data_IF_339792286836
#
_entry.id   IF_339792286836
#
_cell.length_a   1.000
_cell.length_b   1.000
_cell.length_c   1.000
_cell.angle_alpha   90.00
_cell.angle_beta   90.00
_cell.angle_gamma   90.00
#
_symmetry.space_group_name_H-M   'P 1'
#
loop_
_entity.id
_entity.type
_entity.pdbx_description
1 polymer ?
#
# COMPACT_ATOMS: atom_id res chain seq x y z
N UNK A 1 34.38 18.51 35.13
CA UNK A 1 33.27 20.19 35.18
C UNK A 1 32.22 19.48 35.18
N UNK A 2 31.82 18.61 36.32
CA UNK A 2 30.34 18.96 36.85
C UNK A 2 29.44 19.82 36.41
N UNK A 3 28.46 19.18 36.48
CA UNK A 3 27.24 19.96 36.65
C UNK A 3 26.01 18.84 36.56
N UNK A 4 25.63 18.44 37.95
CA UNK A 4 24.25 17.92 38.57
C UNK A 4 23.07 18.97 38.89
N UNK A 5 21.82 18.52 38.53
CA UNK A 5 20.77 19.52 39.18
C UNK A 5 19.84 18.84 38.55
N UNK A 6 19.16 17.72 39.16
CA UNK A 6 18.16 17.82 40.22
C UNK A 6 16.66 18.12 39.93
N UNK A 7 15.93 17.18 40.55
CA UNK A 7 14.28 17.04 40.46
C UNK A 7 13.68 17.88 41.22
N UNK A 8 12.84 18.88 40.58
CA UNK A 8 11.74 19.14 41.58
C UNK A 8 10.18 18.18 41.33
N UNK A 9 10.07 18.05 42.47
CA UNK A 9 8.59 17.12 42.78
C UNK A 9 7.34 18.25 42.73
N UNK A 10 6.42 18.35 42.49
CA UNK A 10 5.04 17.93 42.67
C UNK A 10 4.35 19.84 43.08
N UNK A 11 3.63 20.26 42.49
CA UNK A 11 2.48 21.24 42.73
C UNK A 11 0.94 20.12 42.24
N UNK A 12 0.26 19.80 43.07
CA UNK A 12 -1.13 19.34 43.19
C UNK A 12 -2.08 20.58 43.71
N UNK A 13 -2.37 20.91 42.23
CA UNK A 13 -3.69 21.85 41.74
C UNK A 13 -5.06 21.25 41.64
N UNK A 14 -5.95 21.88 42.18
CA UNK A 14 -7.75 20.92 42.48
C UNK A 14 -8.26 21.31 40.72
N UNK A 15 -9.38 20.80 40.40
CA UNK A 15 -10.29 20.74 39.20
C UNK A 15 -11.06 21.72 39.77
N UNK A 16 -10.84 22.93 38.74
CA UNK A 16 -12.08 24.12 38.53
C UNK A 16 -13.02 23.50 37.60
N UNK A 17 -13.96 23.62 38.44
CA UNK A 17 -15.08 23.19 37.82
C UNK A 17 -15.52 24.45 36.55
N UNK A 18 -14.88 24.23 35.60
CA UNK A 18 -15.47 25.07 34.36
C UNK A 18 -16.52 24.39 33.56
N UNK A 19 -17.90 25.05 34.10
CA UNK A 19 -19.38 25.08 33.06
C UNK A 19 -18.75 24.88 31.34
N UNK A 20 -18.81 23.62 31.19
CA UNK A 20 -18.84 23.37 29.48
C UNK A 20 -20.20 23.92 29.32
N UNK A 21 -20.45 25.13 28.38
CA UNK A 21 -21.24 25.70 27.85
C UNK A 21 -21.13 24.73 26.58
N UNK A 22 -21.25 24.16 26.69
CA UNK A 22 -21.99 23.36 25.01
C UNK A 22 -22.21 24.33 24.56
N UNK A 23 -21.37 24.69 23.54
CA UNK A 23 -21.22 25.79 22.56
C UNK A 23 -21.85 25.06 21.40
N UNK A 24 -23.44 24.91 21.42
CA UNK A 24 -24.07 24.17 20.56
C UNK A 24 -24.11 25.63 19.31
N UNK A 25 -22.83 25.84 18.67
CA UNK A 25 -22.85 26.01 17.42
C UNK A 25 -22.97 24.84 16.12
N UNK A 26 -24.22 24.29 16.99
CA UNK A 26 -24.95 24.10 15.25
C UNK A 26 -25.15 24.85 14.32
N UNK A 27 -24.47 24.95 13.70
CA UNK A 27 -24.23 25.18 12.22
C UNK A 27 -25.48 25.70 11.67
N UNK A 28 -25.92 26.95 11.82
CA UNK A 28 -26.20 27.89 10.68
C UNK A 28 -26.06 27.56 9.38
N UNK A 29 -25.49 26.58 8.62
CA UNK A 29 -25.27 26.20 7.82
C UNK A 29 -25.92 27.04 6.37
N UNK A 30 -25.57 28.46 6.10
CA UNK A 30 -25.71 29.20 5.07
C UNK A 30 -25.50 27.93 3.76
N UNK A 31 -26.83 28.20 3.36
CA UNK A 31 -27.35 27.03 2.46
C UNK A 31 -26.71 27.51 1.00
N UNK A 32 -25.56 29.04 0.79
CA UNK A 32 -25.10 29.42 -0.10
C UNK A 32 -23.42 28.76 0.10
N UNK A 33 -22.62 28.30 1.27
CA UNK A 33 -21.45 28.25 1.69
C UNK A 33 -21.42 26.64 1.64
N UNK A 34 -22.96 25.80 1.72
CA UNK A 34 -22.46 24.30 1.90
C UNK A 34 -22.16 23.93 0.21
N UNK A 35 -23.24 24.43 -0.42
CA UNK A 35 -23.42 24.58 -2.04
C UNK A 35 -21.63 24.70 -2.49
N UNK A 36 -21.38 25.43 -2.12
CA UNK A 36 -19.50 25.95 -2.42
C UNK A 36 -18.67 24.76 -2.15
N UNK A 37 -19.16 24.69 -0.68
CA UNK A 37 -18.34 23.47 -0.39
C UNK A 37 -18.21 22.23 -1.09
N UNK A 38 -19.17 21.39 -1.12
CA UNK A 38 -19.69 20.63 -2.06
C UNK A 38 -18.83 20.66 -3.42
N UNK A 39 -19.33 21.86 -4.39
CA UNK A 39 -18.66 22.53 -5.78
C UNK A 39 -17.42 22.22 -5.51
N UNK A 40 -16.63 22.27 -4.42
CA UNK A 40 -15.08 22.17 -4.48
C UNK A 40 -14.54 21.01 -4.51
N UNK A 41 -15.57 20.05 -3.36
CA UNK A 41 -15.50 19.21 -3.08
C UNK A 41 -14.99 17.99 -4.40
N UNK A 42 -16.33 18.33 -5.17
CA UNK A 42 -16.23 17.62 -6.22
C UNK A 42 -15.12 18.05 -7.53
N UNK A 43 -14.94 19.53 -7.77
CA UNK A 43 -13.60 19.63 -8.01
C UNK A 43 -12.28 19.21 -8.03
N UNK A 44 -12.04 18.93 -6.67
CA UNK A 44 -11.22 18.25 -5.82
C UNK A 44 -10.93 16.85 -6.18
N UNK A 45 -11.93 16.43 -5.94
CA UNK A 45 -12.07 14.53 -5.92
C UNK A 45 -11.97 14.35 -7.99
N UNK A 46 -12.78 15.25 -8.97
CA UNK A 46 -11.90 15.45 -10.22
C UNK A 46 -11.05 15.21 -10.47
N UNK A 47 -10.32 16.36 -9.90
CA UNK A 47 -8.67 16.91 -9.80
C UNK A 47 -7.73 15.57 -9.73
N UNK A 48 -8.12 15.27 -8.55
CA UNK A 48 -7.09 13.88 -8.19
C UNK A 48 -7.84 12.72 -8.48
N UNK A 49 -8.73 11.87 -9.07
CA UNK A 49 -9.06 11.09 -10.01
C UNK A 49 -8.26 11.51 -11.58
N UNK A 50 -8.07 12.62 -12.02
CA UNK A 50 -7.62 12.90 -13.06
C UNK A 50 -5.58 12.66 -13.00
N UNK A 51 -5.54 13.07 -11.89
CA UNK A 51 -3.84 12.75 -11.64
C UNK A 51 -3.53 11.36 -11.63
N UNK A 52 -4.31 10.24 -10.79
CA UNK A 52 -3.40 9.03 -10.25
C UNK A 52 -4.53 7.74 -10.77
N UNK A 53 -6.12 8.32 -11.36
CA UNK A 53 -6.64 7.47 -12.24
C UNK A 53 -6.76 7.45 -13.81
N UNK A 54 -6.30 8.64 -14.12
CA UNK A 54 -6.34 8.72 -15.52
C UNK A 54 -7.32 9.29 -16.35
N UNK A 55 -8.53 9.80 -15.34
CA UNK A 55 -9.41 10.17 -15.83
C UNK A 55 -9.41 11.90 -16.82
N UNK A 56 -10.30 12.03 -17.38
CA UNK A 56 -9.96 13.19 -18.10
C UNK A 56 -9.74 14.85 -17.00
N UNK A 57 -9.34 15.67 -17.79
CA UNK A 57 -8.44 16.60 -17.25
C UNK A 57 -10.06 17.85 -16.48
N UNK A 58 -10.67 18.51 -15.34
CA UNK A 58 -11.29 18.63 -15.31
C UNK A 58 -11.40 20.12 -15.80
N UNK A 59 -12.78 20.97 -16.05
CA UNK A 59 -12.98 21.86 -16.77
C UNK A 59 -11.68 23.25 -15.78
N UNK A 60 -11.27 24.31 -16.51
CA UNK A 60 -10.16 25.19 -16.53
C UNK A 60 -8.64 24.37 -16.07
N UNK A 61 -8.65 23.19 -15.79
CA UNK A 61 -7.23 22.70 -15.86
C UNK A 61 -6.61 22.29 -17.50
N UNK A 62 -5.40 22.66 -16.74
CA UNK A 62 -4.49 22.28 -18.48
C UNK A 62 -4.30 20.98 -18.42
N UNK A 63 -4.36 20.46 -19.65
CA UNK A 63 -4.32 19.25 -19.71
C UNK A 63 -2.76 18.72 -19.82
N UNK A 64 -2.12 19.33 -20.60
CA UNK A 64 -0.49 19.01 -21.07
C UNK A 64 0.18 18.94 -19.39
N UNK A 65 -0.26 20.12 -19.05
CA UNK A 65 0.63 20.30 -17.19
C UNK A 65 -0.18 19.15 -16.64
N UNK A 66 -0.81 18.46 -16.15
CA UNK A 66 -1.84 17.32 -15.41
C UNK A 66 -1.00 16.33 -16.06
N UNK A 67 -0.73 15.94 -17.46
CA UNK A 67 0.31 14.77 -17.56
C UNK A 67 1.12 14.94 -17.50
N UNK A 68 2.11 16.14 -17.18
CA UNK A 68 3.59 16.11 -16.41
C UNK A 68 3.53 15.75 -15.12
N UNK A 69 2.52 15.95 -14.37
CA UNK A 69 2.27 15.66 -13.15
C UNK A 69 2.03 14.25 -12.65
N UNK A 70 0.80 13.46 -13.46
CA UNK A 70 0.68 12.28 -13.36
C UNK A 70 1.93 11.29 -14.04
N UNK A 71 2.52 11.84 -14.57
CA UNK A 71 3.90 11.28 -15.02
C UNK A 71 5.38 11.11 -13.69
N UNK A 72 5.01 12.63 -13.41
CA UNK A 72 5.69 12.90 -11.80
C UNK A 72 5.27 11.45 -10.67
N UNK A 73 4.21 11.60 -10.62
CA UNK A 73 3.41 11.01 -9.66
C UNK A 73 3.56 9.20 -9.45
N UNK A 74 3.61 8.71 -11.00
CA UNK A 74 4.01 7.77 -11.10
C UNK A 74 5.21 7.21 -11.28
N UNK A 75 5.85 8.03 -11.62
CA UNK A 75 7.59 7.93 -11.46
C UNK A 75 7.99 7.82 -9.93
N UNK A 76 7.52 8.43 -9.17
CA UNK A 76 7.48 8.34 -7.70
C UNK A 76 6.69 7.30 -6.93
N UNK A 77 6.19 6.66 -7.54
CA UNK A 77 5.34 5.72 -7.23
C UNK A 77 6.40 4.38 -7.58
N UNK A 78 6.86 4.58 -8.45
CA UNK A 78 7.74 3.28 -9.31
C UNK A 78 9.13 2.87 -8.37
N UNK A 79 9.82 4.17 -7.97
CA UNK A 79 10.92 4.55 -6.99
C UNK A 79 10.83 4.24 -5.49
N UNK A 80 9.07 4.14 -5.10
CA UNK A 80 8.83 3.53 -3.69
C UNK A 80 8.67 1.91 -3.90
N UNK A 81 8.20 1.85 -4.99
CA UNK A 81 7.70 0.25 -5.28
C UNK A 81 9.23 -0.41 -4.96
N UNK A 82 9.76 -0.10 -5.90
CA UNK A 82 11.69 -0.11 -6.07
C UNK A 82 11.93 -0.60 -4.97
N UNK A 83 11.66 0.50 -3.54
CA UNK A 83 12.54 0.75 -2.53
C UNK A 83 11.39 -1.05 -1.53
N UNK A 84 10.59 -0.76 -1.95
CA UNK A 84 9.67 -1.90 -1.25
C UNK A 84 9.86 -3.09 -1.44
N UNK A 85 10.40 -3.66 -2.64
CA UNK A 85 10.57 -4.91 -3.22
C UNK A 85 11.27 -4.86 -4.13
N UNK A 86 12.86 -4.41 -3.41
CA UNK A 86 14.07 -4.48 -4.80
C UNK A 86 14.44 -5.52 -5.78
N UNK A 87 13.82 -6.54 -5.43
CA UNK A 87 13.95 -7.89 -6.26
C UNK A 87 13.09 -7.18 -7.46
N UNK A 88 12.26 -6.63 -7.73
CA UNK A 88 11.62 -6.58 -9.06
C UNK A 88 12.24 -5.58 -9.95
N UNK A 89 13.11 -4.80 -9.79
CA UNK A 89 13.94 -3.79 -10.57
C UNK A 89 15.37 -4.78 -10.80
N UNK A 90 15.61 -5.41 -9.86
CA UNK A 90 16.43 -6.83 -10.13
C UNK A 90 16.00 -8.08 -11.38
N UNK A 91 14.61 -8.21 -10.65
CA UNK A 91 14.16 -9.46 -12.08
C UNK A 91 13.76 -8.55 -13.51
N UNK A 92 13.75 -7.56 -13.37
CA UNK A 92 13.04 -6.95 -14.68
C UNK A 92 14.09 -6.08 -15.54
N UNK A 93 15.43 -5.33 -15.01
CA UNK A 93 16.01 -4.93 -15.59
C UNK A 93 15.43 -3.67 -15.60
N UNK A 94 16.22 -2.99 -16.93
CA UNK A 94 16.17 -1.73 -17.77
C UNK A 94 14.27 -1.54 -17.91
N UNK A 95 13.89 -2.35 -18.57
CA UNK A 95 12.42 -2.92 -18.63
C UNK A 95 11.50 -1.96 -17.63
N UNK A 96 11.98 -2.83 -15.81
CA UNK A 96 11.03 -2.36 -15.00
C UNK A 96 10.52 -0.82 -14.78
N UNK A 97 10.97 0.14 -15.62
CA UNK A 97 10.30 1.46 -15.50
C UNK A 97 9.02 2.33 -16.30
N UNK A 98 9.74 1.43 -17.59
CA UNK A 98 8.40 1.14 -18.60
C UNK A 98 7.04 0.53 -18.46
N UNK A 99 7.21 -0.66 -17.99
CA UNK A 99 6.65 -1.60 -17.75
C UNK A 99 5.44 -1.17 -16.48
N UNK A 100 5.70 -0.57 -15.24
CA UNK A 100 5.43 0.11 -14.51
C UNK A 100 4.65 1.18 -14.68
N UNK A 101 4.88 2.13 -15.58
CA UNK A 101 4.53 3.04 -16.15
C UNK A 101 3.01 2.71 -16.72
N UNK A 102 2.94 1.57 -17.97
CA UNK A 102 2.34 1.02 -18.53
C UNK A 102 1.07 0.07 -17.45
N UNK A 103 1.55 -0.15 -16.17
CA UNK A 103 0.53 -0.67 -15.40
C UNK A 103 -0.40 0.10 -14.46
N UNK A 104 0.71 1.69 -14.15
CA UNK A 104 -0.03 2.86 -13.57
C UNK A 104 -0.99 3.53 -14.40
N UNK A 105 -0.42 3.29 -15.29
CA UNK A 105 -1.54 4.78 -16.34
C UNK A 105 -3.16 5.37 -15.94
N UNK A 106 -3.76 3.82 -15.67
CA UNK A 106 -4.64 3.55 -15.29
C UNK A 106 -5.23 2.98 -14.04
N UNK A 107 -4.42 2.36 -13.00
CA UNK A 107 -4.62 2.05 -12.01
C UNK A 107 -4.40 3.03 -10.75
N UNK A 108 -5.21 3.64 -9.96
CA UNK A 108 -4.98 4.55 -8.99
C UNK A 108 -5.15 3.03 -7.75
N UNK A 109 -3.41 3.44 -6.44
CA UNK A 109 -3.32 2.57 -5.52
C UNK A 109 -4.00 2.22 -5.05
N UNK A 110 -4.87 1.25 -4.52
CA UNK A 110 -5.85 0.84 -3.87
C UNK A 110 -5.58 0.28 -2.43
N UNK A 111 -4.06 -0.01 -2.24
CA UNK A 111 -3.79 -0.56 -1.17
C UNK A 111 -2.28 0.26 -0.21
N UNK A 112 -1.73 -0.79 0.10
CA UNK A 112 0.15 -0.20 0.64
C UNK A 112 1.18 -0.49 -0.47
N UNK A 113 1.90 -0.02 -0.41
CA UNK A 113 2.89 0.01 -1.76
C UNK A 113 3.35 -1.57 -1.56
N UNK A 114 3.48 -2.43 -0.60
CA UNK A 114 3.41 -3.67 -0.84
C UNK A 114 2.71 -4.89 -1.34
N UNK A 115 1.76 -4.20 -1.28
CA UNK A 115 0.59 -4.70 -2.28
C UNK A 115 0.60 -3.94 -3.94
N UNK A 116 1.19 -3.02 -3.74
CA UNK A 116 1.04 -2.73 -5.44
C UNK A 116 2.26 -3.19 -5.84
N UNK A 117 3.51 -3.80 -5.42
CA UNK A 117 4.45 -4.38 -6.20
C UNK A 117 3.54 -6.15 -6.20
N UNK A 118 2.91 -6.56 -5.50
CA UNK A 118 2.29 -7.74 -5.57
C UNK A 118 1.07 -7.86 -6.75
N UNK A 119 0.55 -6.58 -6.97
CA UNK A 119 -0.55 -6.03 -8.36
C UNK A 119 0.12 -6.07 -9.45
N UNK A 120 1.19 -5.04 -9.36
CA UNK A 120 2.17 -4.73 -10.60
C UNK A 120 2.93 -6.12 -10.94
N UNK A 121 3.21 -6.98 -10.09
CA UNK A 121 3.77 -8.33 -10.85
C UNK A 121 2.81 -8.98 -10.94
N UNK A 122 1.52 -9.47 -10.49
CA UNK A 122 0.18 -10.13 -11.09
C UNK A 122 -0.35 -9.62 -12.56
N UNK A 123 -0.74 -8.31 -12.96
CA UNK A 123 -0.54 -7.58 -14.53
C UNK A 123 0.32 -8.14 -14.90
N UNK A 124 1.92 -8.24 -14.73
CA UNK A 124 2.47 -8.32 -16.12
C UNK A 124 2.98 -10.21 -16.43
N UNK A 125 2.92 -10.75 -15.47
CA UNK A 125 2.72 -12.31 -15.23
C UNK A 125 1.59 -12.46 -16.50
N UNK A 126 0.21 -11.75 -15.70
CA UNK A 126 -0.95 -12.02 -16.82
C UNK A 126 -1.10 -11.34 -18.11
N UNK A 127 0.34 -10.35 -18.31
CA UNK A 127 -0.04 -10.08 -20.41
C UNK A 127 1.46 -10.77 -20.52
N UNK A 128 1.70 -11.78 -20.30
CA UNK A 128 2.87 -12.82 -20.62
C UNK A 128 4.31 -11.09 -20.95
N UNK A 129 4.16 -10.84 -19.48
CA UNK A 129 5.31 -9.92 -19.67
C UNK A 129 6.37 -10.42 -18.17
N UNK A 130 7.64 -10.68 -18.25
CA UNK A 130 8.46 -10.37 -18.85
C UNK A 130 8.56 -11.30 -20.12
N UNK A 131 9.19 -10.78 -21.38
CA UNK A 131 9.36 -11.48 -22.48
C UNK A 131 10.22 -12.97 -22.57
N UNK A 132 11.57 -12.35 -21.93
CA UNK A 132 12.56 -13.05 -20.92
C UNK A 132 12.18 -14.65 -20.35
N UNK A 133 11.88 -15.65 -20.67
CA UNK A 133 11.39 -16.66 -20.19
C UNK A 133 12.01 -16.70 -18.32
N UNK A 134 13.31 -16.57 -18.15
CA UNK A 134 13.86 -16.50 -17.35
C UNK A 134 13.39 -15.46 -15.78
N UNK A 135 13.53 -14.65 -16.34
CA UNK A 135 13.24 -13.38 -15.71
C UNK A 135 11.38 -13.94 -15.11
N UNK A 136 10.79 -13.88 -16.34
CA UNK A 136 9.06 -14.20 -15.89
C UNK A 136 9.36 -15.80 -14.79
N UNK A 137 9.98 -16.73 -15.01
CA UNK A 137 10.27 -17.77 -13.55
C UNK A 137 10.25 -17.01 -12.20
N UNK A 138 11.60 -16.52 -12.69
CA UNK A 138 11.65 -15.56 -11.19
C UNK A 138 10.77 -14.56 -10.71
N UNK A 139 10.13 -13.68 -11.51
CA UNK A 139 8.68 -12.97 -11.22
C UNK A 139 7.42 -13.93 -10.61
N UNK A 140 7.29 -14.87 -11.17
CA UNK A 140 6.29 -16.22 -11.20
C UNK A 140 6.52 -16.14 -9.35
N UNK A 141 7.85 -16.93 -9.68
CA UNK A 141 8.40 -17.70 -8.08
C UNK A 141 8.64 -16.49 -6.74
N UNK A 142 9.08 -15.26 -7.26
CA UNK A 142 8.74 -13.45 -6.03
C UNK A 142 7.58 -13.38 -5.59
N UNK A 143 6.32 -13.76 -6.52
CA UNK A 143 4.86 -13.40 -6.78
C UNK A 143 4.65 -14.36 -5.63
N UNK A 144 4.62 -15.69 -6.21
CA UNK A 144 3.97 -16.95 -5.27
C UNK A 144 4.65 -16.49 -3.75
N UNK A 145 5.96 -16.66 -3.25
CA UNK A 145 6.15 -16.28 -2.14
C UNK A 145 5.53 -15.18 -1.54
N UNK A 146 5.18 -14.22 -2.08
CA UNK A 146 4.67 -13.11 -1.21
C UNK A 146 3.11 -13.43 -1.22
N UNK A 147 2.71 -13.67 -2.36
CA UNK A 147 1.00 -13.85 -2.30
C UNK A 147 0.27 -14.31 -1.53
N UNK A 148 0.98 -15.52 -1.09
CA UNK A 148 0.56 -16.87 -0.58
C UNK A 148 0.08 -16.48 0.86
N UNK A 149 -1.01 -16.88 1.56
CA UNK A 149 -1.53 -16.58 2.56
C UNK A 149 -0.29 -16.81 3.90
N UNK A 150 0.25 -15.39 4.56
CA UNK A 150 1.16 -15.30 5.26
C UNK A 150 1.30 -16.72 6.23
N UNK A 151 2.48 -17.33 6.16
CA UNK A 151 2.49 -18.59 7.09
C UNK A 151 2.18 -18.01 8.66
N UNK A 152 1.48 -18.64 8.89
CA UNK A 152 1.25 -18.61 10.83
C UNK A 152 2.87 -18.50 10.78
N UNK A 153 2.74 -17.22 11.91
CA UNK A 153 4.35 -17.05 12.08
C UNK A 153 4.89 -18.08 12.66
N UNK A 154 6.25 -18.32 12.57
CA UNK A 154 6.74 -19.65 13.28
C UNK A 154 6.82 -19.97 14.88
N UNK A 155 5.94 -19.53 15.39
CA UNK A 155 5.96 -20.27 16.74
C UNK A 155 5.02 -21.59 17.25
N UNK A 156 4.97 -22.02 18.04
CA UNK A 156 5.57 -23.29 18.88
C UNK A 156 4.52 -24.27 17.81
N UNK A 157 3.24 -23.97 17.18
CA UNK A 157 2.05 -24.69 16.76
C UNK A 157 2.78 -24.54 15.53
N UNK A 158 3.10 -24.20 14.74
CA UNK A 158 3.85 -24.73 13.27
C UNK A 158 4.72 -26.01 13.38
N UNK A 159 5.57 -26.22 14.56
CA UNK A 159 6.23 -27.27 14.65
C UNK A 159 5.67 -28.69 15.28
N UNK A 160 4.38 -28.18 15.72
CA UNK A 160 3.52 -29.31 16.01
C UNK A 160 3.14 -30.07 14.73
N UNK A 161 2.43 -29.12 13.75
CA UNK A 161 1.48 -29.44 12.56
C UNK A 161 3.45 -30.42 11.55
N UNK A 162 4.34 -29.65 11.91
CA UNK A 162 5.41 -30.38 11.30
C UNK A 162 5.53 -31.64 11.81
N UNK A 163 5.63 -32.06 13.10
CA UNK A 163 5.77 -33.30 13.76
C UNK A 163 4.88 -34.42 13.55
N UNK A 164 3.12 -33.55 13.22
CA UNK A 164 1.91 -34.64 13.42
C UNK A 164 2.13 -34.89 11.82
N UNK A 165 2.58 -33.93 10.79
CA UNK A 165 2.81 -34.47 9.24
C UNK A 165 3.77 -35.85 9.29
N UNK A 166 4.46 -35.78 10.03
CA UNK A 166 5.87 -36.85 10.21
C UNK A 166 5.32 -37.95 10.58
N UNK A 167 4.53 -37.91 11.80
CA UNK A 167 3.74 -39.21 12.20
C UNK A 167 3.13 -39.59 11.38
N UNK A 168 1.95 -38.97 10.74
CA UNK A 168 1.16 -39.99 9.56
C UNK A 168 1.97 -40.45 8.25
N UNK A 169 3.32 -39.95 8.07
CA UNK A 169 3.86 -40.54 7.00
C UNK A 169 4.46 -41.89 7.41
N UNK A 170 4.55 -42.45 8.69
CA UNK A 170 5.39 -42.97 9.03
C UNK A 170 4.02 -44.75 9.35
N UNK A 171 2.89 -44.12 9.53
CA UNK A 171 2.05 -45.63 9.46
C UNK A 171 1.79 -46.17 8.09
N UNK A 172 1.62 -45.22 7.04
CA UNK A 172 1.53 -46.08 5.91
C UNK A 172 2.55 -47.25 5.52
N UNK A 173 3.93 -47.27 5.99
CA UNK A 173 4.97 -48.15 5.43
C UNK A 173 4.88 -49.61 6.23
N UNK A 174 3.51 -49.28 7.22
CA UNK A 174 3.42 -51.12 7.81
C UNK A 174 2.97 -51.79 7.62
N UNK A 175 1.86 -51.60 6.50
CA UNK A 175 0.52 -52.80 6.34
C UNK A 175 1.09 -53.58 4.82
N UNK A 176 2.15 -53.04 4.21
CA UNK A 176 2.51 -53.98 3.12
C UNK A 176 3.57 -55.10 3.54
N UNK A 177 3.85 -55.85 4.20
CA UNK A 177 4.38 -56.78 4.54
C UNK A 177 3.19 -58.02 5.46
N UNK A 178 2.34 -58.34 5.13
CA UNK A 178 2.46 -59.85 5.53
C UNK A 178 0.75 -60.08 4.31
#
# INVERSE_FOLDING_TARGET
>A
MSKRLEVVRGGRGAPGSGTEAAGSNADVACPGTDAARQRLALAQAALLSSLVAGTPAPEGFDRTRLGVQSRALTAKRACVVAKVAPELPEILGDGYRADFFGYARHRPMRGGYRQDALDFAAYLLAHDRPEDPDARRKLTRWWRDRAGPKPPSQGPASRLLRAVRLALHREDSEEREE
#
